data_IF_938142201185
#
_entry.id   IF_938142201185
#
_cell.length_a   1.000
_cell.length_b   1.000
_cell.length_c   1.000
_cell.angle_alpha   90.00
_cell.angle_beta   90.00
_cell.angle_gamma   90.00
#
_symmetry.space_group_name_H-M   'P 1'
#
loop_
_entity.id
_entity.type
_entity.pdbx_description
1 polymer ?
#
# COMPACT_ATOMS: atom_id res chain seq x y z
N UNK A 1 97.37 20.07 17.04
CA UNK A 1 97.45 20.22 15.63
C UNK A 1 98.03 19.38 14.88
N UNK A 2 99.23 19.29 15.02
CA UNK A 2 100.16 18.27 14.66
C UNK A 2 99.91 16.57 14.48
N UNK A 3 99.03 16.41 15.47
CA UNK A 3 98.61 14.67 15.57
C UNK A 3 97.65 14.29 14.70
N UNK A 4 96.68 15.55 14.30
CA UNK A 4 95.46 15.48 13.69
C UNK A 4 96.11 15.39 12.17
N UNK A 5 96.81 16.19 11.36
CA UNK A 5 97.30 16.36 10.59
C UNK A 5 98.63 14.92 10.07
N UNK A 6 99.19 14.15 10.66
CA UNK A 6 99.46 13.25 10.57
C UNK A 6 98.74 11.61 10.28
N UNK A 7 97.65 12.07 11.11
CA UNK A 7 96.65 11.00 10.72
C UNK A 7 95.61 11.09 9.56
N UNK A 8 95.09 12.35 9.41
CA UNK A 8 94.39 12.51 8.29
C UNK A 8 95.11 13.48 7.20
N UNK A 9 96.38 13.38 7.12
CA UNK A 9 97.04 14.58 5.67
C UNK A 9 96.81 14.27 4.74
N UNK A 10 96.70 12.60 4.83
CA UNK A 10 97.03 12.35 3.29
C UNK A 10 95.56 11.80 2.53
N UNK A 11 94.37 12.67 3.30
CA UNK A 11 93.28 11.86 2.64
C UNK A 11 93.43 13.45 1.96
N UNK A 12 92.75 12.88 0.63
CA UNK A 12 93.14 14.11 -0.61
C UNK A 12 90.98 14.26 -0.84
N UNK A 13 91.07 15.82 -0.97
CA UNK A 13 89.98 16.27 -1.17
C UNK A 13 89.19 15.25 -2.08
N UNK A 14 89.62 14.49 -2.83
CA UNK A 14 88.65 13.30 -3.62
C UNK A 14 88.00 12.19 -2.84
N UNK A 15 88.83 12.22 -1.76
CA UNK A 15 88.55 10.80 -0.75
C UNK A 15 87.77 11.07 -0.08
N UNK A 16 87.63 12.15 0.66
CA UNK A 16 86.36 12.85 1.46
C UNK A 16 84.80 13.08 0.46
N UNK A 17 85.54 13.69 -0.52
CA UNK A 17 83.67 14.07 -1.31
C UNK A 17 83.32 12.36 -1.68
N UNK A 18 84.03 10.96 -2.61
CA UNK A 18 83.72 9.97 -2.47
C UNK A 18 82.98 9.43 -1.47
N UNK A 19 83.37 9.80 -0.29
CA UNK A 19 83.01 9.09 1.29
C UNK A 19 81.58 10.03 1.41
N UNK A 20 81.58 11.43 0.97
CA UNK A 20 80.30 12.18 1.48
C UNK A 20 79.26 11.07 0.67
N UNK A 21 79.69 11.26 -1.23
CA UNK A 21 78.74 10.87 -1.95
C UNK A 21 78.14 9.22 -1.41
N UNK A 22 79.41 8.73 -1.06
CA UNK A 22 78.73 6.54 -0.67
C UNK A 22 77.64 6.94 0.56
N UNK A 23 77.99 8.13 1.56
CA UNK A 23 76.97 8.33 2.51
C UNK A 23 75.85 8.52 2.12
N UNK A 24 75.81 9.90 1.23
CA UNK A 24 74.31 9.93 0.64
C UNK A 24 73.59 9.12 -0.23
N UNK A 25 74.06 7.91 -0.76
CA UNK A 25 73.42 7.16 -1.54
C UNK A 25 72.96 6.28 -0.61
N UNK A 26 73.85 5.58 0.24
CA UNK A 26 73.20 4.81 1.82
C UNK A 26 72.00 5.36 1.78
N UNK A 27 72.01 6.94 2.11
CA UNK A 27 70.91 7.44 3.12
C UNK A 27 69.63 7.57 2.17
N UNK A 28 69.73 6.93 1.00
CA UNK A 28 68.58 7.52 0.46
C UNK A 28 68.69 5.42 -0.26
N UNK A 29 69.05 4.79 -0.20
CA UNK A 29 68.57 3.78 -0.35
C UNK A 29 67.91 3.52 0.45
N UNK A 30 68.12 3.78 2.27
CA UNK A 30 67.79 3.61 3.45
C UNK A 30 66.43 4.16 3.35
N UNK A 31 66.14 5.20 2.68
CA UNK A 31 64.82 6.05 3.32
C UNK A 31 64.07 5.15 1.86
N UNK A 32 64.12 4.64 0.41
CA UNK A 32 63.89 3.66 0.03
C UNK A 32 63.08 2.44 -0.03
N UNK A 33 64.04 1.40 0.92
CA UNK A 33 63.71 0.58 1.80
C UNK A 33 62.75 0.77 2.89
N UNK A 34 62.85 2.17 3.65
CA UNK A 34 62.25 2.16 4.76
C UNK A 34 60.71 2.45 3.90
N UNK A 35 60.83 3.57 3.46
CA UNK A 35 59.06 3.45 2.49
C UNK A 35 58.77 2.63 2.08
N UNK A 36 59.12 1.78 1.70
CA UNK A 36 58.68 0.19 0.78
C UNK A 36 57.83 -0.14 1.85
N UNK A 37 59.27 -0.79 2.72
CA UNK A 37 58.34 -1.65 4.09
C UNK A 37 57.09 -0.80 4.89
N UNK A 38 57.27 0.34 4.85
CA UNK A 38 55.60 1.05 5.80
C UNK A 38 54.84 0.63 4.58
N UNK A 39 54.93 0.87 3.36
CA UNK A 39 54.14 0.91 2.41
C UNK A 39 53.16 -0.52 3.00
N UNK A 40 54.30 -1.17 2.57
CA UNK A 40 53.90 -2.58 2.51
C UNK A 40 53.32 -2.84 4.33
N UNK A 41 53.47 -2.82 5.32
CA UNK A 41 52.76 -3.03 6.41
C UNK A 41 51.13 -2.39 6.54
N UNK A 42 51.11 -1.08 5.87
CA UNK A 42 49.61 -0.47 5.92
C UNK A 42 49.30 -1.29 5.03
N UNK A 43 49.59 -1.77 3.94
CA UNK A 43 48.83 -2.71 2.79
C UNK A 43 48.39 -4.03 3.77
N UNK A 44 49.00 -4.55 4.19
CA UNK A 44 48.90 -5.34 5.53
C UNK A 44 47.71 -5.26 6.48
N UNK A 45 47.96 -4.36 7.33
CA UNK A 45 46.80 -3.56 7.94
C UNK A 45 45.31 -3.23 7.63
N UNK A 46 45.66 -2.74 6.55
CA UNK A 46 44.34 -2.48 5.85
C UNK A 46 43.54 -3.61 5.48
N UNK A 47 44.46 -4.81 4.45
CA UNK A 47 43.76 -6.11 4.41
C UNK A 47 43.04 -7.10 5.63
N UNK A 48 44.02 -6.74 6.72
CA UNK A 48 43.53 -7.37 7.67
C UNK A 48 42.16 -6.34 8.77
N UNK A 49 42.11 -5.43 8.24
CA UNK A 49 40.96 -4.53 8.59
C UNK A 49 39.97 -5.35 7.74
N UNK A 50 39.94 -5.06 6.35
CA UNK A 50 39.07 -5.47 5.80
C UNK A 50 38.34 -7.12 5.75
N UNK A 51 39.70 -7.78 6.11
CA UNK A 51 39.11 -9.35 6.12
C UNK A 51 38.42 -9.64 7.83
N UNK A 52 38.42 -8.78 8.82
CA UNK A 52 38.03 -8.62 9.80
C UNK A 52 36.82 -7.80 9.77
N UNK A 53 36.38 -7.15 9.12
CA UNK A 53 34.74 -6.52 8.69
C UNK A 53 33.58 -7.52 7.94
N UNK A 54 34.58 -7.93 7.18
CA UNK A 54 33.50 -9.43 6.24
C UNK A 54 33.26 -10.40 7.24
N UNK A 55 34.70 -10.47 8.08
CA UNK A 55 34.08 -11.39 9.21
C UNK A 55 33.21 -11.25 10.42
N UNK A 56 32.94 -9.85 10.59
CA UNK A 56 31.89 -9.56 11.50
C UNK A 56 30.38 -9.36 10.72
N UNK A 57 30.16 -8.95 9.53
CA UNK A 57 29.41 -9.18 8.65
C UNK A 57 29.07 -10.64 8.37
N UNK A 58 29.91 -11.59 8.01
CA UNK A 58 29.40 -13.16 8.41
C UNK A 58 28.64 -13.86 9.39
N UNK A 59 29.47 -12.84 10.80
CA UNK A 59 29.21 -13.77 11.33
C UNK A 59 27.17 -13.28 11.82
N UNK A 60 27.02 -12.18 11.42
CA UNK A 60 26.03 -11.40 11.96
C UNK A 60 24.37 -12.07 10.72
N UNK A 61 25.06 -12.78 9.60
CA UNK A 61 24.50 -13.18 8.54
C UNK A 61 23.19 -13.81 8.75
N UNK A 62 23.58 -14.82 9.79
CA UNK A 62 22.42 -15.63 10.84
C UNK A 62 21.28 -15.13 11.29
N UNK A 63 21.49 -14.23 12.13
CA UNK A 63 20.96 -13.41 12.73
C UNK A 63 19.94 -12.28 12.27
N UNK A 64 20.52 -11.57 10.68
CA UNK A 64 19.81 -10.94 9.73
C UNK A 64 19.01 -12.09 8.78
N UNK A 65 18.90 -13.17 8.61
CA UNK A 65 18.19 -14.31 7.67
C UNK A 65 17.04 -14.82 8.86
N UNK A 66 17.18 -14.77 10.30
CA UNK A 66 16.10 -15.19 10.98
C UNK A 66 15.72 -14.31 11.25
N UNK A 67 15.57 -13.10 11.45
CA UNK A 67 14.90 -11.67 11.53
C UNK A 67 13.51 -11.45 9.83
N UNK A 68 14.55 -11.99 8.92
CA UNK A 68 14.60 -11.73 7.38
C UNK A 68 13.29 -12.63 7.53
N UNK A 69 13.21 -13.89 7.64
CA UNK A 69 12.21 -15.04 8.07
C UNK A 69 10.93 -15.11 8.81
N UNK A 70 11.48 -14.36 9.96
CA UNK A 70 10.18 -13.84 10.85
C UNK A 70 9.62 -12.81 10.23
N UNK A 71 9.73 -11.56 9.47
CA UNK A 71 8.83 -11.03 9.31
C UNK A 71 8.48 -10.89 7.78
N UNK A 72 8.76 -12.14 7.24
CA UNK A 72 8.28 -12.96 5.82
C UNK A 72 6.73 -13.40 6.33
N UNK A 73 7.20 -14.41 7.45
CA UNK A 73 5.84 -14.82 8.61
C UNK A 73 4.86 -14.18 8.60
N UNK A 74 5.28 -12.90 9.50
CA UNK A 74 4.11 -11.70 10.27
C UNK A 74 3.54 -11.24 8.77
N UNK A 75 4.34 -10.99 7.88
CA UNK A 75 3.51 -10.31 6.32
C UNK A 75 2.23 -11.22 6.00
N UNK A 76 2.90 -12.50 5.62
CA UNK A 76 1.96 -13.46 4.95
C UNK A 76 0.68 -13.58 5.88
N UNK A 77 1.09 -13.55 7.01
CA UNK A 77 -0.17 -13.78 8.17
C UNK A 77 -1.04 -12.82 8.49
N UNK A 78 -0.23 -11.38 8.07
CA UNK A 78 -1.02 -10.14 8.12
C UNK A 78 -1.93 -10.05 6.90
N UNK A 79 -1.42 -10.74 5.43
CA UNK A 79 -2.24 -10.62 4.05
C UNK A 79 -3.40 -11.16 4.31
N UNK A 80 -3.15 -12.72 5.08
CA UNK A 80 -4.04 -13.38 5.35
C UNK A 80 -5.67 -12.71 5.84
N UNK A 81 -5.24 -11.99 7.19
CA UNK A 81 -6.06 -11.69 8.04
C UNK A 81 -6.90 -10.49 6.97
N UNK A 82 -6.07 -9.64 6.61
CA UNK A 82 -6.76 -8.42 5.69
C UNK A 82 -7.40 -8.80 4.25
N UNK A 83 -7.31 -9.94 3.70
CA UNK A 83 -8.00 -10.97 2.27
C UNK A 83 -9.51 -11.25 3.29
N UNK A 84 -9.17 -11.78 4.40
CA UNK A 84 -10.32 -12.29 5.58
C UNK A 84 -11.05 -11.21 5.48
N UNK A 85 -10.96 -10.18 6.03
CA UNK A 85 -11.05 -9.02 6.60
C UNK A 85 -12.05 -8.24 5.22
N UNK A 86 -11.52 -8.47 4.23
CA UNK A 86 -12.02 -7.82 3.09
C UNK A 86 -13.40 -8.77 2.42
N UNK A 87 -12.50 -9.73 2.27
CA UNK A 87 -14.18 -11.27 1.94
C UNK A 87 -15.22 -10.57 3.29
N UNK A 88 -15.41 -10.70 4.26
CA UNK A 88 -16.06 -10.77 5.78
C UNK A 88 -16.94 -9.33 5.41
N UNK A 89 -16.32 -8.20 5.03
CA UNK A 89 -16.33 -6.77 4.26
C UNK A 89 -17.45 -6.93 3.24
N UNK A 90 -17.22 -7.44 2.26
CA UNK A 90 -17.98 -7.11 0.84
C UNK A 90 -19.27 -8.63 1.46
N UNK A 91 -19.34 -9.18 1.98
CA UNK A 91 -20.49 -10.13 2.50
C UNK A 91 -21.29 -9.27 3.34
N UNK A 92 -20.76 -8.06 4.06
CA UNK A 92 -21.81 -7.28 4.37
C UNK A 92 -22.63 -6.59 3.84
N UNK A 93 -21.23 -6.00 2.97
CA UNK A 93 -22.31 -4.79 2.01
C UNK A 93 -23.04 -5.82 1.17
N UNK A 94 -22.78 -6.92 0.39
CA UNK A 94 -24.05 -7.23 -0.07
C UNK A 94 -25.56 -7.71 0.30
N UNK A 95 -25.17 -7.87 1.89
CA UNK A 95 -26.33 -7.64 2.78
C UNK A 95 -26.94 -6.81 3.50
N UNK A 96 -26.21 -5.38 3.20
CA UNK A 96 -26.90 -4.10 3.20
C UNK A 96 -28.07 -3.96 2.12
N UNK A 97 -27.07 -4.11 1.25
CA UNK A 97 -27.79 -4.01 -0.28
C UNK A 97 -28.90 -4.56 -0.68
N UNK A 98 -28.75 -5.69 -0.21
CA UNK A 98 -30.00 -6.33 -0.24
C UNK A 98 -31.16 -5.68 1.03
N UNK A 99 -30.69 -5.88 2.00
CA UNK A 99 -31.54 -5.20 3.04
C UNK A 99 -32.26 -3.75 2.62
N UNK A 100 -31.53 -2.82 2.35
CA UNK A 100 -32.20 -1.57 1.51
C UNK A 100 -32.92 -1.67 0.41
N UNK A 101 -32.75 -2.65 -0.48
CA UNK A 101 -33.31 -2.81 -1.70
C UNK A 101 -34.99 -3.36 -1.22
N UNK A 102 -35.12 -4.01 -0.09
CA UNK A 102 -36.56 -5.02 -0.03
C UNK A 102 -37.01 -3.56 1.28
N UNK A 103 -36.42 -2.81 2.10
CA UNK A 103 -36.67 -1.83 2.71
C UNK A 103 -37.39 -0.51 1.46
N UNK A 104 -36.80 -0.55 0.71
CA UNK A 104 -37.18 0.29 -0.29
C UNK A 104 -38.58 -0.36 -1.13
N UNK A 105 -38.63 -1.33 -1.56
CA UNK A 105 -39.24 -1.77 -2.01
C UNK A 105 -40.96 -2.30 -0.71
N UNK A 106 -40.62 -2.15 0.50
CA UNK A 106 -41.75 -1.98 1.14
C UNK A 106 -42.54 -0.73 1.48
N UNK A 107 -41.54 0.42 1.34
CA UNK A 107 -41.44 1.71 1.58
C UNK A 107 -42.70 1.74 0.34
N UNK A 108 -42.75 1.64 -1.14
CA UNK A 108 -43.05 1.47 -1.96
C UNK A 108 -44.45 1.22 -2.01
N UNK A 109 -44.60 -0.20 -1.46
CA UNK A 109 -45.72 -0.82 -1.42
C UNK A 109 -46.86 -0.33 -0.37
N UNK A 110 -46.16 0.44 0.87
CA UNK A 110 -46.85 1.09 1.87
C UNK A 110 -47.47 2.50 1.05
N UNK A 111 -46.83 3.30 0.06
CA UNK A 111 -46.85 4.40 0.07
C UNK A 111 -48.41 3.86 -1.39
N UNK A 112 -48.00 2.77 -1.97
CA UNK A 112 -49.44 2.56 -2.80
C UNK A 112 -50.58 2.29 -2.44
N UNK A 113 -50.15 1.62 -1.28
CA UNK A 113 -51.40 1.34 -0.76
C UNK A 113 -52.31 2.34 0.27
N UNK A 114 -51.61 2.96 0.59
CA UNK A 114 -52.17 4.43 1.25
C UNK A 114 -52.73 5.48 0.10
N UNK A 115 -52.40 5.45 -1.50
CA UNK A 115 -52.72 6.33 -1.52
C UNK A 115 -53.83 5.56 -2.52
N UNK A 116 -53.98 4.68 -2.75
CA UNK A 116 -54.98 3.51 -3.34
C UNK A 116 -56.67 3.90 -1.87
N UNK A 117 -55.93 3.66 -0.57
CA UNK A 117 -56.92 4.21 0.48
C UNK A 117 -57.24 5.50 0.30
N UNK A 118 -56.95 6.32 0.09
CA UNK A 118 -57.07 8.13 -0.50
C UNK A 118 -57.93 7.95 -1.72
N UNK A 119 -58.08 7.34 -2.82
CA UNK A 119 -58.62 7.14 -3.58
C UNK A 119 -59.81 6.60 -3.19
N UNK A 120 -59.78 5.34 -2.75
CA UNK A 120 -60.96 4.71 -1.76
C UNK A 120 -61.77 5.69 -1.49
N UNK A 121 -61.47 6.57 -0.68
CA UNK A 121 -62.46 7.88 0.21
C UNK A 121 -62.39 8.89 -0.72
N UNK A 122 -62.57 8.99 -1.94
CA UNK A 122 -62.41 9.87 -3.09
C UNK A 122 -62.19 11.15 -3.09
N UNK A 123 -60.94 10.91 -2.19
CA UNK A 123 -59.68 12.23 -2.55
C UNK A 123 -59.32 12.25 -3.40
N UNK A 124 -59.56 13.55 -4.26
CA UNK A 124 -58.73 14.10 -5.48
C UNK A 124 -57.59 14.25 -5.50
N UNK A 125 -56.85 14.15 -6.23
CA UNK A 125 -55.18 13.71 -6.41
C UNK A 125 -54.61 14.83 -8.04
N UNK A 126 -53.66 15.50 -8.02
CA UNK A 126 -52.87 16.03 -9.16
C UNK A 126 -52.94 15.08 -9.59
N UNK A 127 -52.63 15.52 -11.41
CA UNK A 127 -52.09 14.26 -11.98
C UNK A 127 -50.36 14.23 -11.61
N UNK A 128 -49.52 15.55 -11.07
CA UNK A 128 -47.88 14.88 -10.55
C UNK A 128 -48.05 13.77 -9.15
N UNK A 129 -49.24 13.69 -8.76
CA UNK A 129 -49.41 12.69 -7.70
C UNK A 129 -49.56 11.29 -8.36
N UNK A 130 -49.92 11.29 -8.91
CA UNK A 130 -50.19 9.89 -9.63
C UNK A 130 -49.36 9.67 -10.59
N UNK A 131 -48.53 10.85 -11.44
CA UNK A 131 -47.28 10.25 -11.63
C UNK A 131 -46.18 9.79 -10.99
N UNK A 132 -46.67 10.57 -9.42
CA UNK A 132 -45.64 9.82 -8.71
C UNK A 132 -45.35 8.29 -8.19
N UNK A 133 -46.98 8.14 -8.14
CA UNK A 133 -47.03 7.11 -7.47
C UNK A 133 -46.79 5.88 -8.27
N UNK A 134 -47.09 6.13 -9.85
CA UNK A 134 -46.73 5.28 -11.07
C UNK A 134 -45.75 4.97 -11.31
N UNK A 135 -44.19 5.91 -10.52
CA UNK A 135 -43.08 5.37 -10.51
C UNK A 135 -42.47 4.69 -9.50
N UNK A 136 -43.23 4.67 -8.06
CA UNK A 136 -43.20 4.04 -6.84
C UNK A 136 -43.71 2.71 -7.61
N UNK A 137 -45.16 1.91 -7.97
CA UNK A 137 -45.14 1.09 -8.63
C UNK A 137 -44.12 0.74 -9.66
N UNK A 138 -43.35 1.10 -10.28
CA UNK A 138 -42.88 0.64 -11.12
C UNK A 138 -41.44 0.30 -10.50
N UNK A 139 -41.03 0.63 -9.50
CA UNK A 139 -39.75 0.33 -8.91
C UNK A 139 -40.26 -0.85 -8.07
N UNK A 140 -41.69 -0.91 -7.50
CA UNK A 140 -42.05 -1.79 -6.61
C UNK A 140 -42.23 -3.40 -7.70
N UNK A 141 -43.02 -3.27 -8.63
CA UNK A 141 -42.82 -4.38 -9.70
C UNK A 141 -42.01 -4.65 -9.95
N UNK A 142 -41.03 -4.12 -10.27
CA UNK A 142 -39.00 -4.58 -10.75
C UNK A 142 -38.87 -5.26 -9.50
N UNK A 143 -38.67 -5.29 -8.42
CA UNK A 143 -37.88 -5.24 -7.43
C UNK A 143 -38.63 -6.81 -7.11
N UNK A 144 -40.28 -6.72 -7.33
CA UNK A 144 -40.97 -8.07 -7.26
C UNK A 144 -40.66 -9.38 -8.48
N UNK A 145 -40.25 -8.89 -9.56
CA UNK A 145 -39.69 -9.88 -10.31
C UNK A 145 -38.36 -10.55 -9.99
N UNK A 146 -37.20 -9.58 -10.19
CA UNK A 146 -35.76 -9.89 -9.59
C UNK A 146 -36.24 -10.33 -8.10
N UNK A 147 -37.28 -10.40 -7.31
CA UNK A 147 -36.97 -11.28 -6.18
C UNK A 147 -38.38 -12.39 -5.54
N UNK A 148 -38.25 -13.32 -6.56
CA UNK A 148 -39.71 -14.02 -6.47
C UNK A 148 -40.11 -14.88 -5.06
N UNK A 149 -39.54 -14.25 -4.42
CA UNK A 149 -39.62 -14.82 -3.10
C UNK A 149 -40.64 -13.76 -1.92
N UNK A 150 -40.35 -12.39 -2.50
CA UNK A 150 -40.60 -11.69 -2.07
C UNK A 150 -41.95 -11.66 -1.91
N UNK A 151 -43.24 -11.11 -0.99
CA UNK A 151 -44.56 -11.39 -0.95
C UNK A 151 -45.03 -10.35 -1.63
N UNK A 152 -45.41 -10.46 -3.14
CA UNK A 152 -45.91 -9.28 -3.91
C UNK A 152 -47.79 -9.04 -3.76
N UNK A 153 -48.40 -10.08 -3.54
CA UNK A 153 -49.80 -10.44 -3.71
C UNK A 153 -50.54 -9.54 -3.25
N UNK A 154 -49.64 -8.72 -2.09
CA UNK A 154 -51.16 -7.12 -1.05
C UNK A 154 -51.01 -6.15 -1.52
N UNK A 155 -49.93 -5.93 -3.00
CA UNK A 155 -50.31 -4.50 -3.70
C UNK A 155 -51.20 -4.54 -4.99
N UNK A 156 -51.38 -6.20 -5.31
CA UNK A 156 -51.91 -6.48 -7.08
C UNK A 156 -52.62 -5.28 -7.34
N UNK A 157 -54.06 -5.59 -6.26
CA UNK A 157 -55.58 -5.04 -6.75
C UNK A 157 -55.49 -3.17 -6.87
N UNK A 158 -54.82 -3.13 -5.42
CA UNK A 158 -54.21 -1.43 -5.25
C UNK A 158 -53.90 -0.70 -6.39
N UNK A 159 -52.91 -1.74 -7.08
CA UNK A 159 -52.07 -0.67 -8.43
C UNK A 159 -52.56 -1.28 -9.81
N UNK A 160 -53.39 -2.11 -9.64
CA UNK A 160 -54.64 -2.07 -10.58
C UNK A 160 -55.94 -0.86 -10.41
N UNK A 161 -56.34 -0.73 -9.43
CA UNK A 161 -57.17 0.36 -8.63
C UNK A 161 -56.69 1.73 -9.48
N UNK A 162 -55.10 1.76 -9.12
CA UNK A 162 -54.82 3.05 -9.49
C UNK A 162 -54.50 3.17 -10.69
N UNK A 163 -54.02 2.46 -11.43
CA UNK A 163 -53.86 2.46 -12.45
C UNK A 163 -55.41 2.80 -13.72
N UNK A 164 -56.58 2.18 -13.14
CA UNK A 164 -57.92 2.03 -13.42
C UNK A 164 -58.01 3.76 -13.56
N UNK A 165 -58.12 4.33 -12.31
CA UNK A 165 -58.38 5.80 -11.40
C UNK A 165 -57.58 6.68 -12.39
N UNK A 166 -56.32 6.26 -12.75
CA UNK A 166 -55.73 7.54 -13.77
C UNK A 166 -56.14 7.84 -14.97
N UNK A 167 -56.35 6.31 -15.84
CA UNK A 167 -56.85 6.63 -17.30
C UNK A 167 -58.00 7.45 -17.32
N UNK A 168 -59.17 7.29 -16.16
CA UNK A 168 -60.61 7.60 -15.84
C UNK A 168 -59.85 9.03 -15.59
N UNK A 169 -59.60 9.69 -15.01
CA UNK A 169 -59.15 10.70 -14.63
C UNK A 169 -58.51 11.45 -15.80
N UNK A 170 -57.07 10.55 -16.59
CA UNK A 170 -56.90 11.35 -17.75
C UNK A 170 -58.23 11.13 -19.23
N UNK A 171 -58.30 10.40 -19.68
CA UNK A 171 -59.57 10.68 -20.36
C UNK A 171 -60.73 11.31 -20.20
N UNK A 172 -60.97 11.94 -18.96
CA UNK A 172 -61.78 12.97 -18.91
C UNK A 172 -61.22 14.21 -18.29
N UNK A 173 -59.95 14.18 -18.17
CA UNK A 173 -59.81 15.90 -17.86
C UNK A 173 -59.97 16.21 -16.12
N UNK A 174 -60.67 15.20 -15.16
CA UNK A 174 -60.69 15.59 -14.28
C UNK A 174 -59.96 15.65 -12.88
N UNK A 175 -58.39 15.27 -13.14
CA UNK A 175 -57.16 15.76 -12.16
C UNK A 175 -57.77 16.94 -11.49
N UNK A 176 -57.33 16.91 -10.31
CA UNK A 176 -57.46 18.12 -9.29
C UNK A 176 -56.89 19.40 -9.97
#
# INVERSE_FOLDING_TARGET
MDEFLKVFGDITISTVAVIIVALVFLWKLYTIVKNHLIEKYKQEEEKEKKVQEVIEQASNYPKWHEQSVKIQKQFSETIAAIQTAQLNNLESLNRLAKMIAENEATTCRYRILRFNDEILHEQKHTKEHFDQILDDVTRYEKFCAEHPKYENNKAVLAIENIKRVYQNCSNKNTFL
#
